data_IF_986045401120
#
_entry.id   IF_986045401120
#
_cell.length_a   1.000
_cell.length_b   1.000
_cell.length_c   1.000
_cell.angle_alpha   90.00
_cell.angle_beta   90.00
_cell.angle_gamma   90.00
#
_symmetry.space_group_name_H-M   'P 1'
#
loop_
_entity.id
_entity.type
_entity.pdbx_description
1 polymer ?
#
# COMPACT_ATOMS: atom_id res chain seq x y z
N UNK A 1 9.13 -24.79 -1.46
CA UNK A 1 10.36 -24.43 0.36
C UNK A 1 9.95 -23.03 0.71
N UNK A 2 9.85 -23.26 2.21
CA UNK A 2 9.54 -21.77 2.75
C UNK A 2 10.57 -20.47 2.04
N UNK A 3 11.86 -21.03 2.29
CA UNK A 3 12.61 -19.88 1.50
C UNK A 3 12.75 -19.30 0.32
N UNK A 4 11.99 -19.75 -0.69
CA UNK A 4 11.37 -19.44 -2.17
C UNK A 4 9.92 -18.93 -1.69
N UNK A 5 9.32 -19.39 -1.01
CA UNK A 5 7.77 -18.25 -0.48
C UNK A 5 7.90 -17.29 0.06
N UNK A 6 8.91 -17.13 1.19
CA UNK A 6 8.97 -15.53 1.78
C UNK A 6 9.89 -15.05 0.64
N UNK A 7 11.01 -15.39 -0.39
CA UNK A 7 11.28 -14.87 -1.66
C UNK A 7 10.34 -14.16 -2.40
N UNK A 8 9.18 -14.61 -2.32
CA UNK A 8 8.06 -14.52 -3.44
C UNK A 8 7.26 -13.64 -2.64
N UNK A 9 6.97 -13.62 -1.72
CA UNK A 9 6.00 -12.93 -1.15
C UNK A 9 7.07 -11.47 -0.74
N UNK A 10 8.05 -11.03 -0.66
CA UNK A 10 8.93 -10.43 -0.42
C UNK A 10 8.71 -9.71 -1.93
N UNK A 11 9.18 -10.11 -2.97
CA UNK A 11 9.27 -10.07 -4.31
C UNK A 11 7.99 -9.19 -5.16
N UNK A 12 6.59 -10.29 -4.27
CA UNK A 12 5.23 -9.62 -4.78
C UNK A 12 5.05 -8.03 -4.11
N UNK A 13 5.28 -8.11 -2.75
CA UNK A 13 4.88 -6.53 -2.04
C UNK A 13 6.24 -5.22 -2.97
N UNK A 14 7.22 -5.54 -2.86
CA UNK A 14 8.43 -4.63 -3.73
C UNK A 14 7.35 -4.01 -4.86
N UNK A 15 6.92 -5.33 -5.62
CA UNK A 15 6.21 -5.03 -6.64
C UNK A 15 5.38 -3.72 -6.55
N UNK A 16 4.54 -4.49 -5.94
CA UNK A 16 3.19 -3.42 -5.64
C UNK A 16 3.60 -2.00 -5.20
N UNK A 17 4.39 -1.88 -4.21
CA UNK A 17 5.30 -0.42 -3.77
C UNK A 17 6.09 -0.02 -5.09
N UNK A 18 6.59 -0.65 -5.92
CA UNK A 18 6.61 -0.02 -7.25
C UNK A 18 5.74 -0.02 -8.07
N UNK A 19 4.60 -0.32 -8.62
CA UNK A 19 3.26 0.23 -8.99
C UNK A 19 2.51 1.20 -8.67
N UNK A 20 2.79 1.63 -7.45
CA UNK A 20 2.30 2.55 -6.05
C UNK A 20 3.37 4.34 -7.15
N UNK A 21 4.46 3.81 -6.78
CA UNK A 21 5.65 4.88 -7.26
C UNK A 21 5.64 5.15 -8.62
N UNK A 22 5.22 4.33 -9.22
CA UNK A 22 4.83 4.59 -10.55
C UNK A 22 3.76 5.69 -11.15
N UNK A 23 2.72 5.65 -10.33
CA UNK A 23 1.14 5.75 -10.52
C UNK A 23 0.83 4.95 -11.18
N UNK A 24 0.84 3.12 -11.34
CA UNK A 24 0.51 2.14 -11.95
C UNK A 24 -0.76 2.08 -11.08
N UNK A 25 -1.72 2.22 -10.95
CA UNK A 25 -3.15 2.08 -9.81
C UNK A 25 -3.38 0.59 -10.41
N UNK A 26 -3.54 0.06 -11.99
CA UNK A 26 -4.09 -1.02 -12.14
C UNK A 26 -3.48 -1.97 -12.13
N UNK A 27 -1.79 -1.67 -12.25
CA UNK A 27 -1.01 -2.90 -11.75
C UNK A 27 -0.50 -3.05 -10.30
N UNK A 28 -1.51 -1.84 -9.93
CA UNK A 28 -0.78 -1.93 -8.22
C UNK A 28 -1.88 -3.06 -7.76
N UNK A 29 -3.11 -2.77 -8.17
CA UNK A 29 -4.90 -3.40 -7.93
C UNK A 29 -4.51 -4.84 -8.07
N UNK A 30 -3.64 -5.42 -9.68
CA UNK A 30 -3.57 -6.72 -9.77
C UNK A 30 -2.82 -7.59 -9.43
N UNK A 31 -1.99 -7.20 -8.44
CA UNK A 31 -1.72 -7.82 -7.08
C UNK A 31 -2.54 -8.29 -5.69
N UNK A 32 -3.94 -7.64 -5.65
CA UNK A 32 -4.83 -8.16 -4.42
C UNK A 32 -5.86 -9.21 -5.15
N UNK A 33 -5.90 -9.28 -3.70
CA UNK A 33 -7.28 -10.55 -4.06
C UNK A 33 -8.73 -9.88 -4.23
N UNK A 34 -9.25 -10.25 -5.07
CA UNK A 34 -10.92 -9.93 -5.27
C UNK A 34 -11.45 -9.54 -3.86
N UNK A 35 -11.86 -9.74 -2.97
CA UNK A 35 -12.00 -10.12 -1.51
C UNK A 35 -10.76 -9.45 -1.13
N UNK A 36 -9.54 -8.79 -0.98
CA UNK A 36 -8.66 -8.02 -0.10
C UNK A 36 -9.49 -7.18 0.95
N UNK A 37 -8.95 -7.64 2.28
CA UNK A 37 -9.30 -6.83 3.23
C UNK A 37 -8.35 -5.54 3.18
N UNK A 38 -8.79 -4.65 3.92
CA UNK A 38 -8.45 -3.58 4.15
C UNK A 38 -8.55 -2.82 5.12
N UNK A 39 -7.27 -2.20 6.22
CA UNK A 39 -7.45 -2.21 7.02
C UNK A 39 -6.29 -0.75 7.52
N UNK A 40 -7.00 -0.12 7.75
CA UNK A 40 -6.55 1.75 7.75
C UNK A 40 -6.64 1.66 9.04
N UNK A 41 -5.60 1.70 9.87
CA UNK A 41 -5.31 2.13 10.82
C UNK A 41 -6.37 1.86 12.21
N UNK A 42 -6.95 2.67 12.78
CA UNK A 42 -7.71 1.99 13.65
C UNK A 42 -9.49 2.33 12.97
N UNK A 43 -9.54 2.47 11.78
CA UNK A 43 -10.47 2.78 11.04
C UNK A 43 -11.38 1.48 10.67
N UNK A 44 -12.60 1.38 10.38
CA UNK A 44 -13.48 0.33 9.97
C UNK A 44 -12.65 -0.69 8.85
N UNK A 45 -12.63 -1.87 8.65
CA UNK A 45 -12.00 -2.98 7.63
C UNK A 45 -13.05 -2.39 6.39
N UNK A 46 -12.48 -2.47 5.15
CA UNK A 46 -13.02 -2.38 4.23
C UNK A 46 -12.85 -3.70 3.19
N UNK A 47 -13.73 -4.41 2.57
CA UNK A 47 -13.27 -5.65 2.10
C UNK A 47 -13.67 -5.25 0.51
N UNK A 48 -12.88 -5.91 -0.27
CA UNK A 48 -12.92 -5.84 -2.13
C UNK A 48 -11.84 -4.61 -2.63
N UNK A 49 -11.47 -5.30 -3.64
CA UNK A 49 -10.79 -4.75 -4.48
C UNK A 49 -11.19 -3.48 -4.85
N UNK A 50 -12.81 -3.30 -5.46
CA UNK A 50 -12.93 -1.88 -5.73
C UNK A 50 -13.27 -1.15 -4.81
N UNK A 51 -13.38 -1.55 -2.98
CA UNK A 51 -12.79 -0.54 -2.24
C UNK A 51 -11.98 -0.01 -1.92
N UNK A 52 -10.60 -1.13 -2.29
CA UNK A 52 -9.22 -0.48 -2.08
C UNK A 52 -9.04 0.65 -3.43
N UNK A 53 -9.83 0.26 -4.55
CA UNK A 53 -10.01 1.63 -5.68
C UNK A 53 -10.19 2.57 -5.26
N UNK A 54 -11.73 2.51 -4.72
CA UNK A 54 -12.18 3.70 -4.40
C UNK A 54 -11.04 4.68 -3.56
N UNK A 55 -10.41 4.08 -2.57
CA UNK A 55 -9.12 4.50 -1.55
C UNK A 55 -8.56 5.52 -2.34
N UNK A 56 -7.94 4.69 -2.73
CA UNK A 56 -6.65 4.99 -3.80
C UNK A 56 -7.52 6.35 -4.76
N UNK A 57 -8.27 6.37 -5.33
CA UNK A 57 -8.98 7.46 -6.23
C UNK A 57 -8.95 8.87 -5.30
N UNK A 58 -9.45 8.31 -3.67
CA UNK A 58 -9.60 9.43 -2.97
C UNK A 58 -8.05 10.08 -2.73
N UNK A 59 -7.31 9.15 -2.33
CA UNK A 59 -6.01 9.61 -1.72
C UNK A 59 -5.19 10.31 -3.07
N UNK A 60 -5.32 9.79 -4.04
CA UNK A 60 -5.21 10.48 -5.11
C UNK A 60 -5.32 11.76 -5.70
N UNK A 61 -6.50 12.03 -5.59
CA UNK A 61 -7.29 13.32 -5.95
C UNK A 61 -6.30 14.61 -5.00
N UNK A 62 -6.21 14.01 -3.64
CA UNK A 62 -5.58 15.18 -2.57
C UNK A 62 -4.29 15.02 -2.29
N UNK A 63 -3.61 14.21 -2.36
CA UNK A 63 -2.50 13.77 -1.95
C UNK A 63 -1.24 13.43 -3.48
N UNK A 64 0.05 13.74 -3.45
CA UNK A 64 0.89 13.12 -4.12
C UNK A 64 2.06 12.46 -3.60
N UNK A 65 2.24 11.24 -3.69
CA UNK A 65 3.23 10.85 -2.72
C UNK A 65 4.36 9.73 -3.25
N UNK A 66 5.61 9.78 -2.83
CA UNK A 66 6.26 8.78 -3.21
C UNK A 66 6.95 7.81 -2.07
N UNK A 67 7.72 6.69 -2.16
CA UNK A 67 7.81 5.80 -0.45
C UNK A 67 9.40 5.70 -1.07
N UNK A 68 10.20 6.48 -0.47
CA UNK A 68 11.52 6.04 -0.25
C UNK A 68 12.09 4.91 0.55
N UNK A 69 12.79 4.67 0.91
CA UNK A 69 13.91 3.38 1.62
C UNK A 69 12.48 2.52 2.35
N UNK A 70 12.13 1.60 0.96
CA UNK A 70 11.43 0.54 1.61
C UNK A 70 12.34 -0.32 1.77
N UNK A 71 11.59 -1.02 2.61
CA UNK A 71 12.22 -2.63 3.42
C UNK A 71 11.21 -3.10 4.02
N UNK A 72 11.60 -4.14 3.23
CA UNK A 72 10.20 -5.52 3.03
C UNK A 72 10.71 -6.83 3.93
N UNK A 73 10.03 -7.04 4.98
CA UNK A 73 10.40 -8.56 5.60
C UNK A 73 9.60 -9.54 5.21
N UNK A 74 9.63 -10.75 5.74
CA UNK A 74 8.61 -11.53 5.92
C UNK A 74 8.92 -12.43 6.86
N UNK A 75 7.88 -13.39 7.33
CA UNK A 75 7.81 -14.50 7.96
C UNK A 75 8.47 -15.61 7.06
N UNK A 76 8.50 -16.45 7.98
CA UNK A 76 9.71 -18.20 7.30
C UNK A 76 8.75 -18.76 5.99
N UNK A 77 7.38 -18.55 6.21
CA UNK A 77 6.69 -19.51 5.06
C UNK A 77 6.01 -18.29 3.99
N UNK A 78 6.16 -17.02 3.99
CA UNK A 78 5.85 -16.21 3.23
C UNK A 78 4.26 -15.24 3.13
N UNK A 79 3.71 -16.61 4.66
CA UNK A 79 2.02 -15.90 4.25
C UNK A 79 1.81 -14.30 5.36
N UNK A 80 3.14 -13.59 5.97
CA UNK A 80 2.79 -12.41 6.52
C UNK A 80 3.85 -11.58 5.74
N UNK A 81 3.78 -10.33 5.74
CA UNK A 81 4.58 -9.81 5.30
C UNK A 81 4.45 -7.64 5.66
N UNK A 82 5.94 -7.79 6.32
CA UNK A 82 5.85 -6.54 6.85
C UNK A 82 6.54 -5.37 6.01
N UNK A 83 6.19 -4.19 6.06
CA UNK A 83 6.98 -2.98 5.14
C UNK A 83 6.95 -2.06 5.76
N UNK A 84 8.56 -1.19 5.54
CA UNK A 84 8.64 0.40 6.33
C UNK A 84 9.07 0.88 5.36
N UNK A 85 8.69 2.31 5.53
CA UNK A 85 9.08 3.39 4.18
C UNK A 85 9.16 4.49 4.81
N UNK A 86 9.36 5.17 3.71
CA UNK A 86 9.55 6.99 4.13
C UNK A 86 8.57 7.55 3.30
N UNK A 87 7.67 8.23 3.59
CA UNK A 87 6.54 8.75 2.62
C UNK A 87 6.56 10.31 2.18
N UNK A 88 7.32 10.55 1.07
CA UNK A 88 7.06 11.82 0.83
C UNK A 88 6.38 12.41 -0.38
N UNK A 89 5.59 13.09 0.88
CA UNK A 89 4.23 13.61 -0.14
C UNK A 89 4.16 15.46 -0.18
N UNK A 90 3.51 15.60 -1.10
CA UNK A 90 2.87 16.88 -1.22
C UNK A 90 0.94 16.61 -1.21
N UNK A 91 0.57 17.87 -0.54
CA UNK A 91 -1.05 17.64 -0.01
C UNK A 91 -1.47 19.10 -1.22
N UNK A 92 -2.25 18.40 -2.02
CA UNK A 92 -2.27 19.43 -3.08
C UNK A 92 -3.89 19.90 -3.54
N UNK A 93 -4.64 19.24 -3.23
CA UNK A 93 -6.31 19.42 -2.80
C UNK A 93 -6.99 18.92 -1.54
N UNK A 94 -7.70 20.03 -1.08
CA UNK A 94 -7.99 19.79 0.30
C UNK A 94 -8.71 18.65 0.32
N UNK A 95 -8.43 17.61 0.87
CA UNK A 95 -9.25 16.50 1.54
C UNK A 95 -9.98 16.64 2.74
N UNK A 96 -11.26 16.30 2.28
CA UNK A 96 -12.68 16.69 3.23
C UNK A 96 -12.03 16.13 4.58
N UNK A 97 -12.88 17.30 5.68
CA UNK A 97 -12.76 17.48 6.98
C UNK A 97 -11.06 17.59 7.29
N UNK A 98 -10.48 18.41 6.36
CA UNK A 98 -8.74 18.58 6.71
C UNK A 98 -8.36 19.93 6.51
N UNK A 99 -7.45 20.58 6.69
CA UNK A 99 -7.07 21.84 6.52
C UNK A 99 -7.04 21.88 5.11
N UNK A 100 -6.87 23.47 4.51
CA UNK A 100 -7.04 23.76 3.02
C UNK A 100 -5.60 23.27 3.01
N UNK A 101 -5.38 22.74 1.47
CA UNK A 101 -4.94 22.34 0.63
C UNK A 101 -3.93 23.68 -0.01
N UNK A 102 -2.89 23.64 0.01
CA UNK A 102 -2.10 24.74 -0.54
C UNK A 102 -0.44 24.30 -0.88
N UNK A 103 -0.28 23.10 -0.61
CA UNK A 103 0.69 22.37 -1.66
C UNK A 103 2.01 22.22 -0.57
N UNK A 104 1.55 21.96 0.51
CA UNK A 104 2.36 21.68 1.94
C UNK A 104 2.85 19.97 1.58
N UNK A 105 3.96 19.94 1.70
CA UNK A 105 5.37 19.45 1.93
C UNK A 105 4.70 18.28 3.09
N UNK A 106 5.25 17.07 2.83
CA UNK A 106 5.50 16.21 4.53
C UNK A 106 6.52 14.90 4.18
N UNK A 107 7.22 15.06 5.26
CA UNK A 107 8.04 13.30 5.20
C UNK A 107 7.22 12.95 6.61
N UNK A 108 7.09 11.35 6.27
CA UNK A 108 6.47 10.52 7.31
C UNK A 108 6.70 9.40 7.37
N UNK A 109 7.43 8.82 8.62
CA UNK A 109 7.63 7.23 8.52
C UNK A 109 6.24 6.61 8.47
N UNK A 110 6.27 5.24 7.85
CA UNK A 110 5.39 4.33 7.36
C UNK A 110 5.52 3.14 7.85
N UNK A 111 4.54 2.30 8.21
CA UNK A 111 4.63 0.92 7.65
C UNK A 111 3.62 -0.23 7.56
N UNK A 112 3.36 -0.85 7.24
CA UNK A 112 2.00 -1.52 6.24
C UNK A 112 2.47 -3.20 7.01
N UNK A 113 0.83 -3.94 6.99
CA UNK A 113 1.45 -5.42 7.22
C UNK A 113 0.29 -6.23 6.21
N UNK A 114 0.62 -6.99 5.90
CA UNK A 114 0.12 -7.75 4.53
C UNK A 114 0.07 -9.47 5.01
N UNK A 115 -1.32 -10.19 4.60
CA UNK A 115 -1.43 -11.16 4.18
C UNK A 115 -1.34 -11.92 3.02
N UNK A 116 -0.37 -12.76 2.39
CA UNK A 116 0.07 -13.52 1.40
C UNK A 116 -0.56 -14.63 0.91
N UNK A 117 -1.38 -14.82 0.04
CA UNK A 117 -1.55 -16.12 -0.86
C UNK A 117 -1.08 -16.17 -2.02
N UNK A 118 -0.11 -17.19 -2.39
CA UNK A 118 0.41 -17.59 -3.87
C UNK A 118 0.81 -16.38 -4.30
N UNK A 119 0.01 -15.83 -5.58
CA UNK A 119 -0.17 -14.31 -6.00
C UNK A 119 -0.28 -13.16 -5.30
N UNK A 120 -1.17 -12.99 -4.64
CA UNK A 120 -1.93 -12.74 -4.05
C UNK A 120 -1.81 -12.07 -2.87
N UNK A 121 -2.19 -10.64 -2.59
CA UNK A 121 -2.29 -9.68 -1.55
C UNK A 121 -3.55 -10.03 -0.83
N UNK A 122 -4.30 -10.40 0.15
CA UNK A 122 -5.35 -11.15 0.82
C UNK A 122 -6.00 -10.14 1.88
N UNK A 123 -4.63 -9.60 2.38
CA UNK A 123 -4.79 -8.13 3.57
C UNK A 123 -4.03 -7.23 3.39
#
# INVERSE_FOLDING_TARGET
MSETHRQHAIGLVQAYYAAFNRGDWDGMLAFLAEDVAHDLNQGPREIGRNAFAAFLQRMNDSYREQLRDVVVIANDDGTRVGAEYVVHGVYHTTDEGLPEANGQTYVLVGGAFFDVRGDKITR
#
